data_IF_606541979656
#
_entry.id   IF_606541979656
#
_cell.length_a   1.000
_cell.length_b   1.000
_cell.length_c   1.000
_cell.angle_alpha   90.00
_cell.angle_beta   90.00
_cell.angle_gamma   90.00
#
_symmetry.space_group_name_H-M   'P 1'
#
loop_
_entity.id
_entity.type
_entity.pdbx_description
1 polymer ?
#
# COMPACT_ATOMS: atom_id res chain seq x y z
N UNK A 1 8.37 4.48 -10.84
CA UNK A 1 7.65 3.35 -10.94
C UNK A 1 6.88 3.47 -9.41
N UNK A 2 5.89 3.31 -9.20
CA UNK A 2 5.21 3.49 -7.67
C UNK A 2 5.98 2.49 -6.56
N UNK A 3 6.45 1.44 -7.05
CA UNK A 3 6.53 0.33 -6.39
C UNK A 3 8.39 0.42 -5.89
N UNK A 4 8.79 0.59 -4.46
CA UNK A 4 9.85 0.68 -3.95
C UNK A 4 10.55 -0.40 -3.73
N UNK A 5 12.04 -0.88 -4.07
CA UNK A 5 12.60 -1.80 -4.57
C UNK A 5 13.54 -2.33 -2.76
N UNK A 6 13.97 -1.05 -2.00
CA UNK A 6 15.02 -1.48 -1.24
C UNK A 6 14.31 -0.87 0.06
N UNK A 7 12.58 -1.05 0.31
CA UNK A 7 12.56 -0.81 1.68
C UNK A 7 11.76 -2.34 1.89
N UNK A 8 12.65 -2.96 2.86
CA UNK A 8 11.97 -4.43 3.86
C UNK A 8 10.27 -3.97 4.45
N UNK A 9 10.04 -4.55 5.02
CA UNK A 9 8.92 -4.90 6.39
C UNK A 9 9.67 -3.69 7.22
N UNK A 10 10.73 -4.04 8.37
CA UNK A 10 10.91 -2.86 9.13
C UNK A 10 11.52 -1.73 8.82
N UNK A 11 12.20 -1.00 8.20
CA UNK A 11 12.41 0.30 7.12
C UNK A 11 11.12 0.59 6.95
N UNK A 12 9.75 -0.05 6.34
CA UNK A 12 8.48 0.51 6.39
C UNK A 12 7.61 1.17 7.54
N UNK A 13 7.66 0.01 8.69
CA UNK A 13 7.13 0.49 9.79
C UNK A 13 8.09 1.53 10.07
N UNK A 14 9.53 1.84 10.63
CA UNK A 14 10.43 3.05 10.47
C UNK A 14 9.86 4.14 10.32
N UNK A 15 9.12 4.20 8.41
CA UNK A 15 9.23 5.20 7.75
C UNK A 15 7.85 5.82 8.38
N UNK A 16 6.80 4.76 8.61
CA UNK A 16 5.22 5.20 9.17
C UNK A 16 4.85 5.22 10.34
N UNK A 17 5.76 4.77 11.15
CA UNK A 17 5.37 5.11 12.88
C UNK A 17 4.38 6.74 13.04
N UNK A 18 5.82 7.50 12.37
CA UNK A 18 5.42 8.72 12.81
C UNK A 18 4.90 9.53 11.81
N UNK A 19 3.94 8.85 11.02
CA UNK A 19 2.82 9.64 10.08
C UNK A 19 1.54 9.83 10.09
N UNK A 20 1.13 10.19 9.01
CA UNK A 20 -0.71 10.20 9.59
C UNK A 20 -1.31 8.98 8.81
N UNK A 21 -2.57 8.69 9.54
CA UNK A 21 -3.29 7.67 9.31
C UNK A 21 -4.00 7.90 7.91
N UNK A 22 -3.76 6.52 7.50
CA UNK A 22 -3.69 6.24 5.55
C UNK A 22 -2.50 6.67 4.99
N UNK A 23 -1.39 7.14 5.48
CA UNK A 23 -0.17 7.41 4.63
C UNK A 23 0.67 6.13 5.06
N UNK A 24 1.22 6.02 3.73
CA UNK A 24 1.51 5.11 3.21
C UNK A 24 2.76 4.78 2.10
N UNK A 25 3.33 3.36 2.04
CA UNK A 25 4.22 3.24 0.73
C UNK A 25 3.71 1.74 -0.08
N UNK A 26 4.39 1.76 -1.15
CA UNK A 26 4.32 0.40 -1.81
C UNK A 26 5.39 0.15 -2.22
N UNK A 27 6.08 -1.33 -1.43
CA UNK A 27 7.44 -1.82 -1.50
C UNK A 27 7.16 -3.16 -2.24
N UNK A 28 8.16 -3.59 -2.76
CA UNK A 28 8.72 -4.53 -4.30
C UNK A 28 8.77 -5.91 -2.64
N UNK A 29 8.47 -6.71 -3.01
CA UNK A 29 9.02 -8.41 -2.13
C UNK A 29 9.46 -9.11 -2.62
N UNK A 30 10.19 -8.89 -4.39
CA UNK A 30 10.49 -9.66 -5.24
C UNK A 30 9.54 -10.75 -5.42
N UNK A 31 9.96 -11.54 -7.26
CA UNK A 31 9.15 -12.91 -7.83
C UNK A 31 7.71 -12.17 -7.76
N UNK A 32 7.43 -10.95 -8.26
CA UNK A 32 6.61 -10.32 -8.72
C UNK A 32 5.32 -9.71 -7.48
N UNK A 33 5.80 -10.34 -6.20
CA UNK A 33 4.93 -9.93 -5.31
C UNK A 33 5.59 -8.41 -4.44
N UNK A 34 4.25 -7.65 -3.94
CA UNK A 34 4.53 -6.48 -3.34
C UNK A 34 4.06 -6.28 -2.66
N UNK A 35 4.08 -5.28 -1.47
CA UNK A 35 2.48 -4.71 -0.39
C UNK A 35 2.91 -3.16 -0.06
N UNK A 36 1.04 -3.26 0.09
CA UNK A 36 1.14 -1.70 0.66
C UNK A 36 1.32 -1.85 2.10
N UNK A 37 2.39 -0.90 2.47
CA UNK A 37 2.65 -0.65 3.92
C UNK A 37 1.96 0.79 4.55
N UNK A 38 1.51 0.85 5.26
CA UNK A 38 0.76 2.15 5.93
C UNK A 38 0.24 2.17 7.13
N UNK A 39 0.25 3.50 7.67
CA UNK A 39 -0.32 3.82 9.09
C UNK A 39 -1.67 3.99 9.26
N UNK A 40 -2.34 2.98 10.44
CA UNK A 40 -3.35 2.71 10.88
C UNK A 40 -3.28 3.32 12.13
N UNK A 41 -4.39 3.07 12.81
CA UNK A 41 -4.61 3.60 13.99
C UNK A 41 -3.37 3.23 15.24
N UNK A 42 -3.52 1.69 15.50
CA UNK A 42 -2.41 1.43 16.58
C UNK A 42 -0.87 0.94 15.90
N UNK A 43 -0.97 0.92 14.46
CA UNK A 43 0.71 0.72 14.26
C UNK A 43 0.41 0.65 12.38
N UNK A 44 1.51 0.38 11.97
CA UNK A 44 1.63 -0.04 10.74
C UNK A 44 0.62 -1.43 10.41
N UNK A 45 -0.10 -1.46 9.12
CA UNK A 45 -0.71 -2.32 8.74
C UNK A 45 0.04 -2.80 7.51
N UNK A 46 -0.10 -3.63 7.19
CA UNK A 46 0.88 -4.39 5.69
C UNK A 46 -0.09 -5.25 4.99
N UNK A 47 -0.54 -4.80 3.53
CA UNK A 47 -2.01 -5.66 2.98
C UNK A 47 -0.89 -6.26 1.52
N UNK A 48 -0.89 -7.48 1.16
CA UNK A 48 -0.39 -8.43 0.58
C UNK A 48 -0.80 -7.31 -0.91
N UNK A 49 -0.11 -7.49 -1.99
CA UNK A 49 -0.13 -6.96 -3.67
C UNK A 49 -0.15 -8.62 -4.18
N UNK A 50 -1.23 -8.94 -5.10
CA UNK A 50 -0.90 -10.00 -5.66
C UNK A 50 -1.49 -9.97 -7.27
N UNK A 51 -0.99 -10.71 -8.55
CA UNK A 51 -0.95 -10.41 -9.59
C UNK A 51 -2.20 -11.39 -10.21
N UNK A 52 -3.12 -11.45 -10.43
CA UNK A 52 -3.87 -12.51 -10.86
C UNK A 52 -4.15 -11.99 -12.72
N UNK A 53 -3.60 -13.23 -12.98
CA UNK A 53 -3.28 -13.04 -14.27
C UNK A 53 -3.01 -11.54 -14.86
N UNK A 54 -3.54 -10.72 -15.71
CA UNK A 54 -2.78 -8.94 -15.75
C UNK A 54 -2.82 -7.82 -14.64
N UNK A 55 -3.98 -8.48 -13.82
CA UNK A 55 -4.59 -7.63 -12.99
C UNK A 55 -3.75 -7.73 -11.31
N UNK A 56 -3.90 -6.52 -10.60
CA UNK A 56 -3.59 -6.30 -9.03
C UNK A 56 -4.54 -6.96 -8.69
N UNK A 57 -4.41 -7.34 -7.20
CA UNK A 57 -5.26 -7.36 -6.15
C UNK A 57 -4.74 -6.67 -5.01
N UNK A 58 -5.41 -6.01 -4.13
CA UNK A 58 -4.79 -5.61 -3.09
C UNK A 58 -5.72 -6.29 -1.55
N UNK A 59 -5.32 -7.34 -0.87
CA UNK A 59 -6.15 -8.15 0.29
C UNK A 59 -7.07 -8.86 -0.65
N UNK A 60 -8.17 -9.14 -0.19
CA UNK A 60 -9.14 -9.88 -0.72
C UNK A 60 -9.83 -8.72 -1.87
N UNK A 61 -9.93 -7.67 -1.66
CA UNK A 61 -10.12 -6.79 -2.69
C UNK A 61 -10.44 -6.46 -4.39
N UNK A 62 -11.28 -5.79 -4.54
CA UNK A 62 -11.27 -6.28 -6.48
C UNK A 62 -9.79 -6.19 -7.37
N UNK A 63 -10.33 -6.05 -8.65
CA UNK A 63 -9.04 -6.26 -9.67
C UNK A 63 -8.95 -4.76 -10.25
N UNK A 64 -7.51 -4.37 -10.30
CA UNK A 64 -7.17 -3.42 -10.33
C UNK A 64 -6.42 -3.61 -11.74
N UNK A 65 -6.67 -2.59 -13.23
CA UNK A 65 -5.30 -2.90 -14.15
C UNK A 65 -4.29 -2.26 -14.09
N UNK A 66 -3.62 -1.50 -13.11
CA UNK A 66 -2.56 -1.25 -12.47
C UNK A 66 -2.66 -0.82 -11.09
N UNK A 67 -1.42 -0.49 -9.98
CA UNK A 67 -1.26 -0.34 -8.83
C UNK A 67 -1.31 1.21 -8.89
N UNK A 68 -1.56 1.78 -9.78
CA UNK A 68 -1.90 3.38 -9.62
C UNK A 68 -3.94 3.28 -9.50
N UNK A 69 -4.52 2.19 -10.79
CA UNK A 69 -5.81 3.08 -10.34
C UNK A 69 -6.29 1.99 -9.19
N UNK A 70 -5.60 0.81 -8.25
CA UNK A 70 -5.63 0.44 -6.95
C UNK A 70 -6.05 1.69 -6.17
N UNK A 71 -4.53 2.48 -6.08
CA UNK A 71 -3.88 3.36 -5.10
C UNK A 71 -5.55 4.55 -5.51
N UNK A 72 -6.11 4.95 -6.50
CA UNK A 72 -6.48 6.01 -6.82
C UNK A 72 -8.46 5.26 -6.86
N UNK A 73 -8.25 4.18 -6.40
CA UNK A 73 -9.84 3.58 -5.83
C UNK A 73 -9.85 3.70 -4.48
N UNK A 74 -8.67 3.24 -3.62
CA UNK A 74 -8.51 3.15 -2.07
C UNK A 74 -8.36 4.85 -1.44
N UNK A 75 -7.93 5.62 -1.98
CA UNK A 75 -8.16 6.94 -1.79
C UNK A 75 -9.79 7.32 -1.27
N UNK A 76 -10.69 6.87 -2.10
CA UNK A 76 -11.54 7.25 -1.89
C UNK A 76 -13.03 6.18 -1.23
N UNK A 77 -12.42 4.52 -0.97
CA UNK A 77 -12.98 3.54 -1.02
C UNK A 77 -12.41 2.72 0.36
N UNK A 78 -13.03 2.40 1.48
CA UNK A 78 -12.20 1.73 3.00
C UNK A 78 -11.62 0.69 1.89
N UNK A 79 -10.04 0.44 1.99
CA UNK A 79 -9.56 -0.71 2.79
C UNK A 79 -9.90 -2.09 2.71
N UNK A 80 -9.84 -3.54 2.29
CA UNK A 80 -10.81 -4.46 2.88
C UNK A 80 -9.88 -5.06 4.13
N UNK A 81 -9.60 -4.56 5.32
CA UNK A 81 -9.37 -4.52 6.51
C UNK A 81 -9.84 -4.98 7.26
N UNK A 82 -10.45 -5.87 7.74
CA UNK A 82 -10.89 -6.80 8.99
C UNK A 82 -10.79 -6.54 10.21
N UNK A 83 -11.78 -5.79 10.95
CA UNK A 83 -11.59 -5.08 12.03
C UNK A 83 -10.79 -3.49 12.20
N UNK A 84 -10.39 -3.19 11.29
CA UNK A 84 -9.57 -1.78 11.11
C UNK A 84 -10.33 -1.08 10.86
N UNK A 85 -10.53 0.50 11.29
CA UNK A 85 -11.70 1.35 10.91
C UNK A 85 -11.33 1.46 9.89
N UNK A 86 -12.47 2.30 8.90
CA UNK A 86 -12.53 2.42 7.84
C UNK A 86 -11.29 3.40 6.78
N UNK A 87 -10.04 2.38 6.51
CA UNK A 87 -9.04 3.30 6.14
C UNK A 87 -8.69 3.51 5.17
N UNK A 88 -8.79 4.41 4.38
CA UNK A 88 -8.23 5.12 3.27
C UNK A 88 -6.98 5.31 2.80
N UNK A 89 -6.49 5.60 1.64
CA UNK A 89 -5.51 5.44 1.21
C UNK A 89 -5.15 7.34 1.49
N UNK A 90 -4.11 8.29 1.79
CA UNK A 90 -3.63 9.06 1.88
C UNK A 90 -2.51 9.56 1.70
N UNK A 91 -1.22 10.45 2.25
CA UNK A 91 -0.46 10.52 1.57
C UNK A 91 0.76 9.22 1.03
N UNK A 92 1.50 9.19 -0.13
CA UNK A 92 2.37 8.28 -0.62
C UNK A 92 3.87 8.75 0.07
N UNK A 93 4.36 8.22 0.47
CA UNK A 93 6.09 8.20 0.91
C UNK A 93 6.61 7.84 -0.42
N UNK A 94 6.39 6.65 -1.21
CA UNK A 94 6.99 6.65 -2.39
C UNK A 94 7.43 7.72 -2.81
N UNK A 95 9.28 7.67 -3.46
CA UNK A 95 9.73 8.98 -3.43
C UNK A 95 9.10 9.45 -5.35
N UNK A 96 9.02 10.38 -4.84
CA UNK A 96 8.39 11.52 -6.10
C UNK A 96 9.72 12.20 -6.25
N UNK A 97 10.27 11.64 -6.99
CA UNK A 97 11.79 12.34 -7.66
C UNK A 97 11.10 12.92 -8.30
N UNK A 98 10.81 14.00 -8.40
CA UNK A 98 10.66 15.40 -9.17
C UNK A 98 11.40 15.58 -9.80
N UNK A 99 12.08 14.54 -10.54
CA UNK A 99 13.55 15.35 -11.71
C UNK A 99 12.70 16.30 -12.22
#
# INVERSE_FOLDING_TARGET
MLLERNIDRVGAEKLLESRGLGDFLLRSRGEGSAALSLRGATGVLHIKLERRGDKWVIGEGPCFRSISSAVHYYRRHPLPIRGSDHLLLNASLTNTVRL
#
